data_IF_424800451796
#
_entry.id   IF_424800451796
#
_cell.length_a   1.000
_cell.length_b   1.000
_cell.length_c   1.000
_cell.angle_alpha   90.00
_cell.angle_beta   90.00
_cell.angle_gamma   90.00
#
_symmetry.space_group_name_H-M   'P 1'
#
loop_
_entity.id
_entity.type
_entity.pdbx_description
1 polymer ?
#
# COMPACT_ATOMS: atom_id res chain seq x y z
N UNK A 1 -27.29 0.33 46.62
CA UNK A 1 -25.64 -0.03 45.44
C UNK A 1 -26.32 -0.05 44.44
N UNK A 2 -26.73 1.50 43.50
CA UNK A 2 -27.01 1.14 42.20
C UNK A 2 -25.65 1.70 41.18
N UNK A 3 -25.17 0.89 40.14
CA UNK A 3 -23.85 1.19 39.45
C UNK A 3 -24.56 1.51 38.17
N UNK A 4 -24.20 2.39 37.64
CA UNK A 4 -24.89 2.20 36.09
C UNK A 4 -23.86 2.08 35.34
N UNK A 5 -24.35 0.96 34.51
CA UNK A 5 -23.40 0.15 33.39
C UNK A 5 -22.93 1.10 32.23
N UNK A 6 -21.72 1.55 32.69
CA UNK A 6 -21.19 2.53 31.53
C UNK A 6 -20.56 1.46 30.55
N UNK A 7 -21.30 1.17 29.47
CA UNK A 7 -20.13 0.36 28.14
C UNK A 7 -21.65 1.21 27.03
N UNK A 8 -20.96 2.56 26.02
CA UNK A 8 -20.86 1.94 24.36
C UNK A 8 -19.61 2.43 24.35
N UNK A 9 -18.94 2.13 23.28
CA UNK A 9 -18.41 2.07 22.24
C UNK A 9 -16.51 2.80 22.77
N UNK A 10 -15.92 1.67 22.29
CA UNK A 10 -15.01 1.77 21.46
C UNK A 10 -14.32 3.22 20.71
N UNK A 11 -13.99 4.39 21.27
CA UNK A 11 -13.44 5.09 20.64
C UNK A 11 -12.23 4.81 19.76
N UNK A 12 -12.51 3.62 18.91
CA UNK A 12 -11.77 4.09 17.72
C UNK A 12 -11.70 5.27 17.46
N UNK A 13 -11.01 6.60 17.10
CA UNK A 13 -10.52 7.49 16.71
C UNK A 13 -11.22 7.63 14.86
N UNK A 14 -11.70 8.67 15.13
CA UNK A 14 -12.25 9.02 13.94
C UNK A 14 -11.27 9.38 12.73
N UNK A 15 -10.53 9.52 12.92
CA UNK A 15 -9.43 10.03 12.01
C UNK A 15 -8.55 8.58 11.13
N UNK A 16 -8.74 7.64 11.97
CA UNK A 16 -7.99 6.52 11.23
C UNK A 16 -8.73 5.92 10.22
N UNK A 17 -9.66 5.47 10.30
CA UNK A 17 -11.15 4.71 9.48
C UNK A 17 -10.75 5.52 8.43
N UNK A 18 -10.79 6.74 8.21
CA UNK A 18 -11.19 8.04 6.90
C UNK A 18 -9.67 8.07 6.13
N UNK A 19 -8.32 7.93 7.12
CA UNK A 19 -7.16 7.84 6.06
C UNK A 19 -6.74 6.58 5.47
N UNK A 20 -7.56 5.13 6.20
CA UNK A 20 -7.10 3.75 5.02
C UNK A 20 -8.26 4.03 3.91
N UNK A 21 -9.32 4.80 3.59
CA UNK A 21 -10.15 4.85 2.87
C UNK A 21 -9.56 5.75 1.69
N UNK A 22 -9.00 6.80 1.79
CA UNK A 22 -8.34 7.79 1.02
C UNK A 22 -6.57 6.98 0.03
N UNK A 23 -6.27 6.22 1.34
CA UNK A 23 -4.63 4.92 0.71
C UNK A 23 -5.35 4.04 -0.13
N UNK A 24 -6.75 3.50 0.06
CA UNK A 24 -7.28 2.45 -0.67
C UNK A 24 -7.87 2.91 -2.19
N UNK A 25 -8.21 4.28 -1.86
CA UNK A 25 -8.83 5.16 -3.49
C UNK A 25 -7.52 5.51 -4.20
N UNK A 26 -6.60 5.48 -3.53
CA UNK A 26 -5.29 5.93 -4.16
C UNK A 26 -3.89 4.50 -4.57
N UNK A 27 -5.09 3.50 -4.16
CA UNK A 27 -3.64 2.49 -3.91
C UNK A 27 -3.63 1.91 -5.30
N UNK A 28 -4.95 1.82 -6.15
CA UNK A 28 -5.40 1.37 -7.54
C UNK A 28 -4.19 2.29 -8.53
N UNK A 29 -4.38 3.61 -8.58
CA UNK A 29 -3.55 4.68 -9.29
C UNK A 29 -2.21 4.56 -8.66
N UNK A 30 -1.49 4.63 -7.66
CA UNK A 30 -0.10 4.18 -7.35
C UNK A 30 -0.26 2.89 -7.77
N UNK A 31 -0.70 1.74 -7.52
CA UNK A 31 -0.68 0.20 -8.40
C UNK A 31 0.25 0.68 -9.13
N UNK A 32 -0.88 1.10 -10.46
CA UNK A 32 -0.53 1.50 -11.93
C UNK A 32 0.66 2.13 -12.13
N UNK A 33 0.81 3.04 -11.59
CA UNK A 33 2.38 3.81 -11.41
C UNK A 33 3.78 3.09 -10.98
N UNK A 34 3.33 2.56 -10.22
CA UNK A 34 4.75 1.77 -8.97
C UNK A 34 4.81 0.12 -9.48
N UNK A 35 3.97 -0.40 -10.10
CA UNK A 35 3.56 -1.72 -10.51
C UNK A 35 4.52 -1.74 -11.49
N UNK A 36 5.12 -1.54 -12.58
CA UNK A 36 6.23 -1.73 -13.74
C UNK A 36 7.37 -1.58 -12.52
N UNK A 37 7.79 -0.36 -11.43
CA UNK A 37 9.27 -0.83 -11.34
C UNK A 37 9.33 -2.09 -10.32
N UNK A 38 8.07 -2.72 -9.98
CA UNK A 38 8.41 -4.42 -9.29
C UNK A 38 8.48 -5.27 -10.45
N UNK A 39 8.34 -5.55 -11.30
CA UNK A 39 8.15 -6.18 -12.87
C UNK A 39 10.22 -6.73 -12.56
N UNK A 40 10.18 -7.66 -13.10
CA UNK A 40 11.43 -8.50 -13.03
C UNK A 40 11.98 -7.91 -14.18
N UNK A 41 11.44 -7.28 -15.38
CA UNK A 41 12.41 -7.06 -17.00
C UNK A 41 12.57 -5.40 -16.16
N UNK A 42 12.31 -4.34 -15.52
CA UNK A 42 12.48 -3.34 -15.21
C UNK A 42 13.77 -3.34 -14.00
N UNK A 43 13.71 -4.13 -13.45
CA UNK A 43 14.86 -4.42 -12.14
C UNK A 43 15.93 -4.08 -13.19
N UNK A 44 17.05 -2.87 -12.44
CA UNK A 44 18.72 -2.60 -12.89
C UNK A 44 19.70 -3.36 -12.54
N UNK A 45 19.91 -4.59 -13.34
CA UNK A 45 20.60 -5.48 -13.02
C UNK A 45 20.40 -5.98 -11.15
N UNK A 46 20.86 -6.17 -10.22
CA UNK A 46 21.25 -6.95 -8.74
C UNK A 46 20.20 -5.87 -8.15
N UNK A 47 19.76 -4.40 -8.71
CA UNK A 47 19.25 -2.89 -7.73
C UNK A 47 17.73 -3.24 -8.12
N UNK A 48 16.73 -3.76 -6.78
CA UNK A 48 15.46 -3.32 -6.79
C UNK A 48 15.48 -1.64 -7.22
N UNK A 49 14.36 -1.23 -7.80
CA UNK A 49 13.95 0.26 -7.94
C UNK A 49 12.92 0.32 -6.84
N UNK A 50 12.55 -0.23 -5.22
CA UNK A 50 11.86 0.08 -4.64
C UNK A 50 12.02 1.53 -4.08
N UNK A 51 13.79 2.38 -4.33
CA UNK A 51 13.17 3.77 -3.83
C UNK A 51 13.14 4.82 -5.45
N UNK A 52 12.89 4.21 -6.75
CA UNK A 52 11.83 5.36 -7.88
C UNK A 52 11.01 4.89 -7.28
N UNK A 53 10.03 3.64 -6.92
CA UNK A 53 8.33 3.99 -6.30
C UNK A 53 8.08 4.87 -5.18
N UNK A 54 9.07 4.84 -4.52
CA UNK A 54 8.90 5.67 -2.96
C UNK A 54 9.26 7.35 -3.68
N UNK A 55 10.11 7.32 -5.05
CA UNK A 55 10.08 8.75 -4.97
C UNK A 55 8.49 8.90 -6.04
N UNK A 56 8.24 8.39 -6.90
CA UNK A 56 7.18 8.54 -8.34
C UNK A 56 5.99 8.99 -7.26
N UNK A 57 6.06 7.88 -6.16
CA UNK A 57 4.76 8.18 -4.99
C UNK A 57 4.58 9.11 -4.22
N UNK A 58 5.31 9.37 -3.90
CA UNK A 58 5.98 11.27 -3.10
C UNK A 58 5.91 12.50 -4.02
N UNK A 59 6.23 12.17 -5.26
CA UNK A 59 6.11 13.25 -6.87
C UNK A 59 4.82 13.44 -7.02
N UNK A 60 3.92 12.06 -7.75
CA UNK A 60 2.58 12.51 -7.75
C UNK A 60 1.44 12.58 -6.55
N UNK A 61 2.07 12.19 -4.98
CA UNK A 61 1.01 12.41 -3.74
C UNK A 61 2.12 13.08 -2.57
N UNK A 62 2.49 14.36 -2.95
CA UNK A 62 3.37 15.24 -1.89
C UNK A 62 2.32 15.67 -0.60
N UNK A 63 1.40 15.39 -0.94
CA UNK A 63 0.19 15.56 0.43
C UNK A 63 0.85 14.13 1.45
N UNK A 64 1.25 12.94 0.73
CA UNK A 64 0.78 11.27 1.60
C UNK A 64 1.95 12.00 2.56
N UNK A 65 2.06 11.26 4.05
CA UNK A 65 2.90 10.53 5.19
C UNK A 65 3.94 9.49 4.32
N UNK A 66 5.13 9.65 4.85
CA UNK A 66 6.47 8.88 4.52
C UNK A 66 5.27 7.23 4.85
N UNK A 67 4.83 7.19 6.18
CA UNK A 67 3.78 6.13 6.52
C UNK A 67 3.12 5.40 5.27
N UNK A 68 2.20 6.41 4.66
CA UNK A 68 1.44 6.29 3.73
C UNK A 68 1.92 5.43 2.43
N UNK A 69 3.02 6.14 1.87
CA UNK A 69 3.65 5.91 0.76
C UNK A 69 4.59 4.73 0.95
N UNK A 70 5.02 4.06 2.42
CA UNK A 70 5.19 2.87 2.77
C UNK A 70 4.67 1.67 2.56
N UNK A 71 3.33 1.92 3.36
CA UNK A 71 2.02 0.68 2.92
C UNK A 71 1.68 0.87 1.27
N UNK A 72 1.39 2.00 0.81
CA UNK A 72 1.46 1.34 -0.83
C UNK A 72 2.40 0.78 -1.26
N UNK A 73 4.01 1.15 -1.38
CA UNK A 73 4.64 0.15 -1.16
C UNK A 73 4.58 -1.23 -1.66
N UNK A 74 4.41 -1.42 0.09
CA UNK A 74 4.52 -2.88 0.81
C UNK A 74 3.46 -3.40 -0.15
N UNK A 75 2.44 -2.89 0.51
CA UNK A 75 0.87 -3.38 -0.50
C UNK A 75 0.63 -3.40 -1.38
N UNK A 76 1.57 -2.99 -2.63
CA UNK A 76 1.54 -3.08 -4.12
C UNK A 76 2.89 -4.06 -4.26
N UNK A 77 4.22 -4.37 -3.77
CA UNK A 77 4.83 -5.49 -3.59
C UNK A 77 4.05 -6.86 -3.37
N UNK A 78 3.24 -6.78 -2.54
CA UNK A 78 2.96 -8.32 -1.49
C UNK A 78 2.08 -8.31 -3.08
N UNK A 79 0.99 -7.72 -3.88
CA UNK A 79 0.00 -8.27 -4.47
C UNK A 79 0.75 -8.02 -5.72
N UNK A 80 1.72 -7.90 -6.16
CA UNK A 80 2.27 -8.59 -7.21
C UNK A 80 3.16 -9.56 -6.89
N UNK A 81 3.32 -9.74 -5.90
CA UNK A 81 4.34 -11.14 -5.60
C UNK A 81 2.89 -12.24 -5.19
N UNK A 82 2.20 -12.01 -4.99
CA UNK A 82 0.54 -12.86 -4.59
C UNK A 82 0.30 -13.04 -5.94
N UNK A 83 -0.10 -12.30 -7.13
CA UNK A 83 -0.59 -12.50 -8.60
C UNK A 83 0.54 -13.24 -9.17
N UNK A 84 2.02 -13.29 -9.18
CA UNK A 84 2.67 -13.97 -9.51
C UNK A 84 2.40 -15.27 -8.91
N UNK A 85 2.07 -16.03 -7.42
CA UNK A 85 2.24 -17.03 -7.24
C UNK A 85 0.82 -17.54 -7.51
N UNK A 86 -0.47 -16.87 -7.78
CA UNK A 86 -1.51 -17.09 -8.31
C UNK A 86 -1.02 -17.41 -9.93
N UNK A 87 -0.50 -17.14 -10.39
CA UNK A 87 -0.13 -16.83 -11.97
C UNK A 87 1.04 -17.74 -11.93
N UNK A 88 1.41 -19.05 -11.55
CA UNK A 88 2.67 -19.79 -11.83
C UNK A 88 3.04 -20.04 -13.34
N UNK A 89 3.90 -19.57 -13.90
CA UNK A 89 4.01 -19.91 -15.13
C UNK A 89 3.59 -21.03 -15.47
N UNK A 90 2.50 -21.17 -16.95
CA UNK A 90 2.23 -22.62 -17.58
C UNK A 90 3.83 -22.55 -18.44
N UNK A 91 4.90 -23.04 -17.77
CA UNK A 91 5.69 -23.63 -18.16
C UNK A 91 6.59 -24.76 -17.38
N UNK A 92 6.19 -25.94 -17.57
CA UNK A 92 6.52 -26.31 -18.74
C UNK A 92 7.90 -26.87 -18.93
#
# INVERSE_FOLDING_TARGET
>A
MDRPATDPASGAAPGERRSYHYVREIFDQAYELIGPFFARENRWGNATLDHLAYRVLRENYPQLSFEEVYVLVVASKRVYTERRLERPDAAG
#
